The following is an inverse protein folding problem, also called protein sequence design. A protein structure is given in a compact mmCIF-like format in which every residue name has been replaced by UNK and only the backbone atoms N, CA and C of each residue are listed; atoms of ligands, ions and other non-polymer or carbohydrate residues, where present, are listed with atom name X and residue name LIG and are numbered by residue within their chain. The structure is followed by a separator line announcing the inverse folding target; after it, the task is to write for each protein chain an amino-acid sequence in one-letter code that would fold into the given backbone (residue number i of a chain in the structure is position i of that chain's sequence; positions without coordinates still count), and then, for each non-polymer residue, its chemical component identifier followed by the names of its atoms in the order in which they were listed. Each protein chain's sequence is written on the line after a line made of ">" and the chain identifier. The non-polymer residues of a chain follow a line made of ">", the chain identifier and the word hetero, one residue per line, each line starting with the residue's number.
data_IF_627653121257
#
_entry.id   IF_627653121257
#
_cell.length_a   1.000
_cell.length_b   1.000
_cell.length_c   1.000
_cell.angle_alpha   90.00
_cell.angle_beta   90.00
_cell.angle_gamma   90.00
#
_symmetry.space_group_name_H-M   'P 1'
#
loop_
_entity.id
_entity.type
_entity.pdbx_description
1 polymer ?
#
# COMPACT_ATOMS: atom_id res chain seq x y z
N UNK A 1 -1.61 -23.14 27.83
CA UNK A 1 -1.80 -21.90 26.54
C UNK A 1 -3.05 -21.50 26.58
N UNK A 2 -3.49 -20.56 26.93
CA UNK A 2 -4.74 -20.02 26.36
C UNK A 2 -4.13 -19.70 24.68
N UNK A 3 -4.94 -19.99 23.34
CA UNK A 3 -4.83 -19.78 22.30
C UNK A 3 -4.72 -17.95 22.29
N UNK A 4 -4.40 -17.23 22.03
CA UNK A 4 -4.58 -15.95 21.58
C UNK A 4 -5.80 -15.59 20.39
N UNK A 5 -6.71 -15.32 20.65
CA UNK A 5 -7.66 -14.92 19.57
C UNK A 5 -6.93 -13.83 18.89
N UNK A 6 -6.76 -14.16 17.30
CA UNK A 6 -6.33 -13.17 16.31
C UNK A 6 -7.13 -12.90 15.77
N UNK A 7 -7.98 -12.14 15.35
CA UNK A 7 -9.07 -10.95 14.59
C UNK A 7 -8.35 -10.82 12.86
N UNK A 8 -8.70 -11.64 12.04
CA UNK A 8 -8.26 -11.30 10.74
C UNK A 8 -9.21 -10.46 9.96
N UNK A 9 -8.99 -9.44 9.46
CA UNK A 9 -9.88 -8.32 8.74
C UNK A 9 -9.13 -7.94 7.33
N UNK A 10 -9.66 -8.59 6.35
CA UNK A 10 -9.10 -8.40 4.72
C UNK A 10 -9.16 -7.10 4.84
N UNK A 11 -7.87 -6.17 4.03
CA UNK A 11 -8.02 -5.04 3.27
C UNK A 11 -8.89 -5.15 2.19
N UNK A 12 -9.40 -4.10 2.14
CA UNK A 12 -10.43 -3.95 0.83
C UNK A 12 -10.00 -2.33 -0.02
N UNK A 13 -9.74 -2.80 -1.48
CA UNK A 13 -9.83 -1.43 -2.21
C UNK A 13 -10.66 -0.42 -2.32
N UNK A 14 -10.17 0.45 -2.57
CA UNK A 14 -11.02 1.63 -2.61
C UNK A 14 -11.30 1.83 -4.04
N UNK A 15 -12.02 2.68 -4.27
CA UNK A 15 -12.79 2.98 -5.52
C UNK A 15 -11.08 3.51 -6.30
N UNK A 16 -10.78 4.46 -5.78
CA UNK A 16 -9.40 5.24 -6.25
C UNK A 16 -8.32 4.41 -6.35
N UNK A 17 -8.19 3.15 -5.81
CA UNK A 17 -6.80 1.69 -6.03
C UNK A 17 -7.51 0.89 -7.06
N UNK A 18 -9.11 1.14 -7.41
CA UNK A 18 -8.89 0.60 -8.23
C UNK A 18 -8.58 1.08 -9.50
N UNK A 19 -9.03 2.30 -9.72
CA UNK A 19 -9.18 3.21 -10.71
C UNK A 19 -7.40 3.02 -11.12
N UNK A 20 -6.78 3.66 -10.31
CA UNK A 20 -5.21 4.22 -10.16
C UNK A 20 -4.36 2.50 -10.84
N UNK A 21 -5.04 1.38 -10.52
CA UNK A 21 -4.57 0.05 -10.67
C UNK A 21 -5.12 -0.16 -12.11
N UNK A 22 -6.58 -0.17 -12.41
CA UNK A 22 -6.99 -0.38 -13.80
C UNK A 22 -5.97 0.73 -14.93
N UNK A 23 -6.12 1.94 -14.63
CA UNK A 23 -5.06 3.28 -15.55
C UNK A 23 -3.51 2.75 -15.66
N UNK A 24 -3.17 2.11 -14.52
CA UNK A 24 -1.79 1.25 -15.16
C UNK A 24 -2.13 0.44 -15.86
N UNK A 25 -2.65 -0.67 -15.78
CA UNK A 25 -2.83 -1.71 -16.72
C UNK A 25 -2.93 -0.97 -18.38
N UNK A 26 -3.89 -0.41 -18.57
CA UNK A 26 -4.33 0.38 -19.48
C UNK A 26 -3.02 1.01 -20.01
N UNK A 27 -2.50 1.86 -19.42
CA UNK A 27 -1.42 2.64 -20.24
C UNK A 27 -0.29 1.42 -20.15
N UNK A 28 0.09 0.41 -19.74
CA UNK A 28 0.83 -1.06 -20.54
C UNK A 28 0.64 -1.37 -21.28
N UNK A 29 -0.53 -1.95 -21.44
CA UNK A 29 -1.15 -2.38 -23.09
C UNK A 29 -1.27 -1.20 -24.20
N UNK A 30 -1.40 -0.02 -23.61
CA UNK A 30 -1.16 1.10 -24.96
C UNK A 30 -0.01 1.30 -25.36
N UNK A 31 0.81 0.93 -24.22
CA UNK A 31 2.75 1.49 -24.58
C UNK A 31 2.97 -0.60 -25.64
N UNK A 32 2.72 -1.58 -24.99
CA UNK A 32 3.06 -2.37 -25.72
C UNK A 32 2.60 -2.51 -27.00
N UNK A 33 1.17 -2.16 -27.16
CA UNK A 33 0.51 -1.91 -28.63
C UNK A 33 1.10 -1.08 -29.47
N UNK A 34 1.58 -0.04 -29.06
CA UNK A 34 2.38 1.19 -30.14
C UNK A 34 3.45 0.59 -30.00
N UNK A 35 4.51 -0.60 -29.44
CA UNK A 35 5.96 -1.38 -29.56
C UNK A 35 5.29 -2.19 -30.91
N UNK A 36 4.45 -2.82 -30.48
CA UNK A 36 3.50 -4.02 -31.90
C UNK A 36 3.51 -3.11 -33.29
N UNK A 37 2.69 -2.12 -33.01
CA UNK A 37 2.46 -1.55 -34.00
C UNK A 37 3.83 -1.01 -35.11
N UNK A 38 4.81 -0.10 -34.51
CA UNK A 38 6.33 0.43 -34.70
C UNK A 38 6.80 -0.98 -35.55
N UNK A 39 6.52 -2.15 -34.95
CA UNK A 39 7.07 -3.46 -35.86
C UNK A 39 6.45 -3.75 -36.73
N UNK A 40 4.78 -3.86 -36.82
CA UNK A 40 4.83 -3.91 -38.49
C UNK A 40 5.03 -2.57 -39.35
N UNK A 41 5.04 -1.62 -38.98
CA UNK A 41 5.18 -0.45 -39.83
C UNK A 41 7.00 -0.80 -40.63
N UNK A 42 7.64 -1.92 -40.02
CA UNK A 42 8.57 -1.84 -40.49
C UNK A 42 9.76 -1.70 -39.51
N UNK A 43 9.48 -0.80 -38.53
CA UNK A 43 10.15 -0.19 -36.99
C UNK A 43 10.85 -1.53 -36.13
N UNK A 44 11.39 -2.74 -37.01
CA UNK A 44 11.03 -4.57 -36.22
C UNK A 44 12.11 -3.78 -35.09
N UNK A 45 13.64 -2.94 -35.33
CA UNK A 45 14.47 -3.05 -34.36
C UNK A 45 13.94 -2.21 -33.17
N UNK A 46 13.24 -0.96 -33.32
CA UNK A 46 13.50 0.07 -32.69
C UNK A 46 12.14 -0.60 -31.85
N UNK A 47 10.93 -1.20 -32.27
CA UNK A 47 10.01 -2.19 -31.47
C UNK A 47 10.53 -3.35 -30.75
N UNK A 48 11.23 -3.95 -31.13
CA UNK A 48 11.73 -5.08 -30.45
C UNK A 48 12.52 -4.42 -29.12
N UNK A 49 13.54 -3.72 -29.15
CA UNK A 49 13.77 -2.89 -28.17
C UNK A 49 13.19 -1.86 -26.74
N UNK A 50 12.02 -1.70 -27.76
CA UNK A 50 10.89 -1.21 -26.93
C UNK A 50 10.51 -2.54 -25.97
N UNK A 51 9.85 -3.22 -26.31
CA UNK A 51 9.76 -4.26 -25.92
C UNK A 51 10.03 -4.92 -24.66
N UNK A 52 11.45 -5.45 -25.19
CA UNK A 52 12.36 -5.76 -24.31
C UNK A 52 12.68 -4.88 -22.87
N UNK A 53 12.42 -3.76 -23.13
CA UNK A 53 12.79 -2.35 -22.14
C UNK A 53 11.80 -2.62 -21.36
N UNK A 54 10.30 -2.17 -21.73
CA UNK A 54 9.24 -1.79 -21.48
C UNK A 54 8.42 -2.64 -20.87
N UNK A 55 8.18 -3.91 -21.54
CA UNK A 55 7.34 -5.38 -20.68
C UNK A 55 8.59 -5.59 -19.31
N UNK A 56 9.64 -5.72 -19.15
CA UNK A 56 9.87 -5.92 -17.53
C UNK A 56 9.62 -5.40 -16.72
N UNK A 57 10.07 -3.71 -17.28
CA UNK A 57 9.65 -2.77 -16.24
C UNK A 57 8.44 -2.74 -15.79
N UNK A 58 7.49 -2.63 -16.51
CA UNK A 58 5.91 -2.90 -16.03
C UNK A 58 5.41 -4.04 -15.30
N UNK A 59 6.07 -5.49 -15.46
CA UNK A 59 5.81 -6.53 -14.78
C UNK A 59 7.15 -6.51 -13.51
N UNK A 60 7.81 -5.19 -13.15
CA UNK A 60 8.87 -5.54 -11.69
C UNK A 60 7.72 -4.62 -11.12
N UNK A 61 7.46 -2.98 -11.37
CA UNK A 61 6.29 -2.40 -10.68
C UNK A 61 5.25 -3.09 -9.99
N UNK A 62 4.64 -3.80 -11.31
CA UNK A 62 3.27 -4.24 -10.95
C UNK A 62 3.35 -5.25 -9.74
N UNK A 63 4.66 -6.01 -9.58
CA UNK A 63 4.92 -7.25 -9.04
C UNK A 63 5.33 -6.51 -7.71
N UNK A 64 6.70 -5.91 -8.11
CA UNK A 64 6.51 -4.81 -6.56
C UNK A 64 5.25 -4.17 -5.65
N UNK A 65 4.69 -3.69 -6.28
CA UNK A 65 3.54 -2.87 -5.63
C UNK A 65 2.48 -3.64 -5.32
N UNK A 66 2.33 -5.37 -5.82
CA UNK A 66 1.10 -5.95 -5.25
C UNK A 66 1.67 -6.45 -4.49
N UNK A 67 3.26 -6.91 -4.16
CA UNK A 67 3.77 -7.95 -3.44
C UNK A 67 4.19 -7.06 -2.09
N UNK A 68 4.14 -5.93 -1.51
CA UNK A 68 4.29 -4.88 -0.59
C UNK A 68 3.28 -4.46 -0.21
N UNK A 69 2.13 -4.09 -1.37
CA UNK A 69 0.33 -3.93 -0.79
C UNK A 69 0.37 -4.74 0.30
N UNK A 70 -0.44 -3.96 1.33
CA UNK A 70 -1.02 -5.33 2.40
C UNK A 70 -2.27 -5.49 1.49
N UNK A 71 -2.61 -6.89 2.70
CA UNK A 71 -3.21 -7.28 2.14
C UNK A 71 -4.57 -7.88 3.31
N UNK A 72 -3.69 -7.97 4.44
CA UNK A 72 -5.02 -8.43 5.79
C UNK A 72 -4.22 -7.95 6.67
N UNK A 73 -5.00 -7.36 7.89
CA UNK A 73 -4.80 -6.95 9.12
C UNK A 73 -5.05 -8.19 10.16
N UNK A 74 -4.23 -8.39 10.85
CA UNK A 74 -4.33 -9.29 12.00
C UNK A 74 -3.89 -8.68 13.74
N UNK A 75 -5.07 -8.53 13.74
CA UNK A 75 -5.11 -8.13 15.44
C UNK A 75 -5.33 -8.72 16.59
N UNK A 76 -4.44 -8.87 17.03
CA UNK A 76 -4.38 -9.73 18.34
C UNK A 76 -4.49 -8.84 19.70
N UNK A 77 -3.85 -9.26 20.69
CA UNK A 77 -3.79 -9.07 22.09
C UNK A 77 -2.49 -8.67 22.43
N UNK A 78 -1.56 -8.81 21.57
CA UNK A 78 -0.12 -8.85 21.89
C UNK A 78 0.30 -8.19 20.61
N UNK A 79 -0.14 -7.95 19.69
CA UNK A 79 0.32 -7.32 18.18
C UNK A 79 -0.47 -7.08 17.23
N UNK A 80 -0.18 -6.15 16.58
CA UNK A 80 -1.36 -5.83 14.97
C UNK A 80 -0.06 -6.06 14.25
N UNK A 81 -0.81 -6.96 13.48
CA UNK A 81 0.31 -7.24 11.88
C UNK A 81 -0.21 -7.32 10.71
N UNK A 82 0.24 -6.88 9.78
CA UNK A 82 0.18 -6.28 8.70
C UNK A 82 0.69 -7.11 7.78
N UNK A 83 -0.09 -7.97 6.93
CA UNK A 83 0.16 -9.29 5.67
C UNK A 83 0.13 -8.48 4.79
N UNK A 84 1.02 -9.22 4.20
CA UNK A 84 1.65 -8.35 2.43
C UNK A 84 2.26 -10.09 2.13
N UNK A 85 2.21 -9.78 0.70
CA UNK A 85 2.52 -11.13 0.02
C UNK A 85 3.87 -11.66 -0.05
N UNK A 86 5.00 -10.65 0.47
CA UNK A 86 6.39 -11.11 0.03
C UNK A 86 7.16 -11.08 1.73
N UNK A 87 6.32 -10.32 2.88
CA UNK A 87 6.60 -10.02 3.84
C UNK A 87 5.48 -9.60 4.92
N UNK A 88 5.25 -9.69 6.63
CA UNK A 88 4.63 -9.26 6.96
C UNK A 88 5.01 -7.77 8.40
N UNK A 89 4.35 -7.22 8.11
CA UNK A 89 4.83 -5.53 9.29
C UNK A 89 3.87 -6.27 10.78
N UNK A 90 4.87 -6.41 11.72
CA UNK A 90 4.19 -6.83 13.30
C UNK A 90 4.67 -4.96 14.14
N UNK A 91 3.46 -5.18 14.89
CA UNK A 91 3.70 -3.80 15.95
C UNK A 91 3.23 -4.35 17.03
N UNK A 92 4.24 -4.47 17.83
CA UNK A 92 3.54 -5.10 19.31
C UNK A 92 2.94 -3.69 20.09
N UNK A 93 1.61 -4.17 20.42
CA UNK A 93 0.76 -3.58 21.37
C UNK A 93 1.46 -3.13 22.92
N UNK A 94 2.44 -3.38 23.13
CA UNK A 94 3.50 -3.24 24.39
C UNK A 94 4.49 -1.40 24.45
N UNK A 95 4.05 -1.63 22.71
CA UNK A 95 5.25 -0.46 22.29
C UNK A 95 4.39 0.78 21.80
N UNK A 96 3.30 0.54 21.76
CA UNK A 96 2.19 1.48 21.25
C UNK A 96 1.81 2.34 22.59
N UNK A 97 1.75 3.97 22.11
CA UNK A 97 1.57 4.72 23.05
C UNK A 97 0.33 5.20 22.60
N UNK A 98 -0.34 5.85 21.77
CA UNK A 98 -1.55 6.14 21.60
C UNK A 98 -2.12 5.57 19.79
N UNK A 99 -3.22 5.68 19.28
CA UNK A 99 -4.25 5.15 18.57
C UNK A 99 -5.36 6.00 18.02
N UNK A 100 -4.90 7.16 17.37
CA UNK A 100 -5.57 7.95 16.79
C UNK A 100 -6.67 7.80 15.61
N UNK A 101 -7.94 7.95 15.65
CA UNK A 101 -8.52 8.54 14.57
C UNK A 101 -8.09 9.63 13.60
N UNK A 102 -7.48 9.43 11.90
CA UNK A 102 -7.29 10.50 11.29
C UNK A 102 -8.61 10.42 9.84
N UNK A 103 -8.92 11.68 10.01
CA UNK A 103 -9.61 12.62 9.29
C UNK A 103 -8.86 12.60 7.67
N UNK A 104 -9.76 12.97 6.77
CA UNK A 104 -9.34 12.96 5.15
C UNK A 104 -8.60 14.19 5.14
N UNK A 105 -8.77 15.67 6.11
CA UNK A 105 -8.05 16.70 6.38
C UNK A 105 -6.91 16.78 6.53
N UNK A 106 -6.35 15.47 7.41
CA UNK A 106 -4.99 15.30 8.26
C UNK A 106 -4.37 14.54 7.32
N UNK A 107 -4.70 13.75 5.91
CA UNK A 107 -3.99 13.39 4.89
C UNK A 107 -3.88 14.29 4.12
N UNK A 108 -4.13 15.65 4.08
CA UNK A 108 -4.10 16.53 2.58
C UNK A 108 -2.71 16.75 2.52
N UNK A 109 -1.85 16.73 1.86
CA UNK A 109 -0.77 17.16 1.23
C UNK A 109 0.44 16.43 1.66
N UNK A 110 -0.23 15.15 1.80
CA UNK A 110 0.90 13.90 1.65
C UNK A 110 2.24 13.39 0.92
N UNK A 111 3.36 14.08 0.98
CA UNK A 111 4.26 13.41 -0.18
C UNK A 111 4.54 12.18 0.17
N UNK A 112 4.83 11.29 -0.73
CA UNK A 112 5.17 9.86 -0.66
C UNK A 112 7.04 10.02 -1.14
N UNK A 113 7.70 9.85 0.14
CA UNK A 113 9.22 9.63 0.08
C UNK A 113 9.48 8.43 -0.05
N UNK A 114 8.85 7.44 -0.81
CA UNK A 114 9.60 6.19 -0.84
C UNK A 114 8.24 5.14 -0.58
N UNK A 115 7.98 4.28 -1.51
CA UNK A 115 6.56 3.35 -2.09
C UNK A 115 6.19 3.22 -2.79
N UNK A 116 4.75 3.22 -2.34
CA UNK A 116 3.44 3.29 -3.50
C UNK A 116 2.29 4.11 -2.97
N UNK A 117 1.68 5.03 -4.18
CA UNK A 117 0.78 5.90 -3.57
C UNK A 117 -0.48 5.99 -4.40
N UNK A 118 -1.17 4.70 -3.89
CA UNK A 118 -2.75 4.22 -4.71
C UNK A 118 -2.28 3.13 -6.17
N UNK A 119 -1.45 2.40 -6.66
CA UNK A 119 -1.22 1.01 -7.85
C UNK A 119 -1.22 0.19 -6.15
N UNK A 120 -2.14 -0.88 -5.93
CA UNK A 120 -2.52 -1.87 -5.30
C UNK A 120 -2.83 -1.39 -3.87
N UNK A 121 -2.69 0.02 -3.43
CA UNK A 121 -3.08 0.46 -2.43
C UNK A 121 -1.80 1.41 -1.90
N UNK A 122 -2.12 1.86 -0.50
CA UNK A 122 -0.57 3.07 -0.10
C UNK A 122 0.01 2.36 0.70
N UNK A 123 1.49 2.23 0.33
CA UNK A 123 2.51 1.69 1.47
C UNK A 123 3.49 2.21 1.44
N UNK A 124 4.51 2.41 2.34
CA UNK A 124 5.47 2.80 2.21
C UNK A 124 5.56 4.23 3.15
N UNK A 125 7.15 4.94 3.28
CA UNK A 125 7.32 6.34 4.29
C UNK A 125 6.65 7.53 3.09
N UNK A 126 5.34 8.13 4.09
CA UNK A 126 5.03 9.53 3.92
C UNK A 126 5.52 10.34 4.39
N UNK A 127 5.36 11.93 4.16
CA UNK A 127 5.11 12.41 5.04
C UNK A 127 4.34 14.30 4.83
N UNK A 128 3.58 14.36 5.99
CA UNK A 128 2.90 15.85 5.71
C UNK A 128 3.41 16.63 6.88
N UNK A 129 2.67 17.63 6.32
CA UNK A 129 2.92 19.20 7.79
C UNK A 129 2.42 18.81 8.98
N UNK A 130 1.12 17.56 9.32
CA UNK A 130 0.83 17.82 10.59
C UNK A 130 1.16 16.85 11.28
N UNK A 131 1.62 15.74 10.26
CA UNK A 131 2.05 14.19 11.09
C UNK A 131 3.59 14.04 11.24
N UNK A 132 4.15 14.88 10.06
CA UNK A 132 5.53 14.54 9.93
C UNK A 132 5.76 13.63 9.03
N UNK A 133 7.09 12.99 9.50
CA UNK A 133 7.19 11.58 8.78
C UNK A 133 6.56 10.08 9.49
N UNK A 134 5.55 9.44 8.13
CA UNK A 134 5.13 8.34 8.92
C UNK A 134 5.16 7.06 7.52
N UNK A 135 5.14 5.87 8.17
CA UNK A 135 5.04 4.61 7.27
C UNK A 135 3.04 4.21 7.25
N UNK A 136 2.86 3.74 5.93
CA UNK A 136 1.34 3.72 6.01
C UNK A 136 1.64 2.65 5.40
N UNK A 137 0.25 2.32 5.75
CA UNK A 137 -0.17 0.72 5.07
C UNK A 137 -1.92 0.88 5.03
N UNK A 138 -2.33 0.98 3.96
CA UNK A 138 -3.84 1.42 3.95
C UNK A 138 -4.19 0.84 2.18
N UNK A 139 -5.21 0.57 2.04
CA UNK A 139 -5.98 0.53 0.92
C UNK A 139 -7.10 1.07 0.13
N UNK A 140 -7.41 1.97 1.20
CA UNK A 140 -8.76 3.24 1.00
C UNK A 140 -8.32 4.31 2.36
N UNK A 141 -8.44 5.15 2.27
CA UNK A 141 -8.36 6.60 2.79
C UNK A 141 -9.59 7.07 3.93
N UNK A 142 -10.32 5.82 4.11
CA UNK A 142 -11.52 6.21 5.11
C UNK A 142 -10.45 4.89 6.39
N UNK A 143 -11.50 5.58 6.81
CA UNK A 143 -10.53 4.96 8.52
C UNK A 143 -9.50 4.27 8.42
N UNK A 144 -8.58 5.64 8.01
CA UNK A 144 -7.39 5.49 8.92
C UNK A 144 -7.56 5.97 10.61
N UNK A 145 -6.08 5.67 10.67
CA UNK A 145 -5.99 5.04 12.06
C UNK A 145 -4.32 5.28 12.32
N UNK A 146 -3.85 6.86 13.42
CA UNK A 146 -2.08 6.88 13.74
C UNK A 146 -1.98 6.28 14.55
N UNK A 147 -1.22 4.76 14.60
CA UNK A 147 -0.19 4.53 16.13
C UNK A 147 0.87 4.96 16.12
N UNK A 148 0.92 5.61 17.29
CA UNK A 148 2.56 6.57 17.76
C UNK A 148 2.95 5.25 18.73
N UNK A 149 4.32 4.96 18.43
CA UNK A 149 5.11 4.04 19.34
C UNK A 149 6.14 4.53 20.07
N UNK A 150 6.65 4.16 21.09
CA UNK A 150 7.33 4.45 21.95
C UNK A 150 8.83 4.78 21.57
N UNK A 151 9.10 3.96 20.72
CA UNK A 151 10.65 4.59 19.94
C UNK A 151 10.08 5.89 18.76
N UNK A 152 8.99 6.14 18.76
CA UNK A 152 8.85 7.71 17.59
C UNK A 152 8.26 7.13 16.97
N UNK A 153 8.19 5.85 16.18
CA UNK A 153 7.61 5.46 15.20
C UNK A 153 6.16 5.94 14.70
N UNK A 154 5.76 6.24 13.60
CA UNK A 154 4.70 6.78 13.27
C UNK A 154 3.91 5.87 12.27
N UNK A 155 2.67 5.13 12.70
CA UNK A 155 1.87 4.01 11.67
C UNK A 155 0.86 4.64 10.95
N UNK A 156 0.61 4.59 9.52
CA UNK A 156 -0.80 5.03 9.25
C UNK A 156 -1.59 3.47 8.90
N UNK A 157 -2.72 3.21 9.38
CA UNK A 157 -3.19 2.07 8.68
C UNK A 157 -5.11 1.87 8.51
N UNK A 158 -5.75 1.64 7.57
CA UNK A 158 -7.23 1.39 7.56
C UNK A 158 -7.54 0.17 8.01
N UNK A 159 -8.80 0.58 9.09
CA UNK A 159 -9.23 -0.60 9.89
C UNK A 159 -10.40 -0.24 9.88
N UNK A 160 -11.50 -1.65 9.56
CA UNK A 160 -12.74 -1.83 9.66
C UNK A 160 -13.90 -1.47 10.45
N UNK A 161 -12.56 -1.87 11.19
CA UNK A 161 -13.20 -2.40 13.31
C UNK A 161 -12.36 -1.91 14.00
N UNK A 162 -12.55 -0.27 14.56
CA UNK A 162 -12.25 0.03 15.24
C UNK A 162 -11.78 -0.20 17.02
N UNK A 163 -13.01 -1.09 16.87
CA UNK A 163 -12.70 -1.68 18.36
C UNK A 163 -11.65 -2.54 18.64
N UNK A 164 -11.34 -3.38 17.98
CA UNK A 164 -10.54 -4.47 17.93
C UNK A 164 -8.82 -3.22 17.76
N UNK A 165 -8.53 -2.52 17.90
CA UNK A 165 -7.81 -1.48 17.74
C UNK A 165 -7.65 -0.98 19.72
N UNK A 166 -8.25 -0.37 19.63
CA UNK A 166 -8.59 -0.08 21.10
C UNK A 166 -8.79 -0.76 22.25
N UNK A 167 -8.83 -2.11 22.07
CA UNK A 167 -8.78 -3.29 23.03
C UNK A 167 -7.55 -3.41 23.87
N UNK A 168 -7.51 -2.95 25.02
CA UNK A 168 -6.16 -3.24 25.73
C UNK A 168 -6.09 -4.38 26.25
#
# INVERSE_FOLDING_TARGET
>A
MAREVVHTLPYRWSKIVWIITFSFFIVAVAVIGLMIATIVQGGVVGGIIGLIIALPIFIAIAAYCEGYSPQRLEVSESQITILRRYNSVTILRSTIITIEPLSAKDMRWTANLGGCGGLFGYFGRFSNRRLGEFTMYATAMDNLYLITTADGKKWVINCSEPDLLQKK
#
